data_IF_929242753340
#
_entry.id   IF_929242753340
#
_cell.length_a   1.000
_cell.length_b   1.000
_cell.length_c   1.000
_cell.angle_alpha   90.00
_cell.angle_beta   90.00
_cell.angle_gamma   90.00
#
_symmetry.space_group_name_H-M   'P 1'
#
loop_
_entity.id
_entity.type
_entity.pdbx_description
1 polymer ?
#
# COMPACT_ATOMS: atom_id res chain seq x y z
N UNK A 1 68.55 69.54 10.07
CA UNK A 1 67.35 69.42 10.53
C UNK A 1 66.35 67.93 10.35
N UNK A 2 66.12 66.74 11.35
CA UNK A 2 65.31 65.65 11.59
C UNK A 2 66.24 64.61 10.49
N UNK A 3 66.67 63.56 11.00
CA UNK A 3 66.30 62.31 11.46
C UNK A 3 65.48 61.71 11.09
N UNK A 4 65.98 60.56 10.15
CA UNK A 4 65.48 58.64 10.08
C UNK A 4 65.45 58.11 9.41
N UNK A 5 66.48 56.47 9.98
CA UNK A 5 66.31 55.33 9.36
C UNK A 5 64.94 54.47 9.18
N UNK A 6 65.26 53.28 9.00
CA UNK A 6 64.28 52.43 9.00
C UNK A 6 63.54 52.02 7.48
N UNK A 7 63.49 51.13 6.69
CA UNK A 7 63.86 49.71 6.75
C UNK A 7 62.43 49.01 7.93
N UNK A 8 61.71 48.81 7.34
CA UNK A 8 60.47 47.45 7.68
C UNK A 8 59.77 46.62 6.26
N UNK A 9 60.36 45.93 5.55
CA UNK A 9 59.80 45.09 4.94
C UNK A 9 58.90 44.24 5.38
N UNK A 10 57.10 44.64 5.46
CA UNK A 10 56.19 43.99 5.79
C UNK A 10 55.14 43.07 4.57
N UNK A 11 55.82 42.27 4.17
CA UNK A 11 55.08 41.02 3.58
C UNK A 11 54.40 40.77 4.61
N UNK A 12 53.12 40.74 4.57
CA UNK A 12 51.72 40.30 5.48
C UNK A 12 51.47 38.75 4.78
N UNK A 13 52.32 38.00 4.60
CA UNK A 13 52.08 36.31 4.63
C UNK A 13 50.97 36.58 5.60
N UNK A 14 49.48 36.59 5.07
CA UNK A 14 48.50 36.16 5.54
C UNK A 14 48.94 34.83 5.81
N UNK A 15 49.40 33.86 7.17
CA UNK A 15 48.81 32.17 6.95
C UNK A 15 47.28 32.32 6.25
N UNK A 16 46.92 31.87 5.42
CA UNK A 16 45.96 30.99 5.28
C UNK A 16 46.05 30.22 6.34
N UNK A 17 44.61 30.24 7.39
CA UNK A 17 44.51 29.39 8.18
C UNK A 17 43.62 28.89 7.19
N UNK A 18 44.12 27.63 6.43
CA UNK A 18 43.31 26.47 6.00
C UNK A 18 43.06 25.68 7.15
N UNK A 19 41.94 25.92 8.16
CA UNK A 19 41.11 25.24 8.63
C UNK A 19 41.37 23.95 7.90
N UNK A 20 42.36 22.88 8.66
CA UNK A 20 42.13 21.65 8.33
C UNK A 20 41.24 20.92 8.77
N UNK A 21 40.11 21.19 8.09
CA UNK A 21 39.08 20.29 8.74
C UNK A 21 39.20 18.29 8.64
N UNK A 22 39.04 17.92 9.95
CA UNK A 22 39.41 16.21 9.66
C UNK A 22 38.74 15.38 8.50
N UNK A 23 38.97 15.10 8.11
CA UNK A 23 38.50 14.57 6.93
C UNK A 23 38.52 13.06 7.23
N UNK A 24 37.26 12.07 6.80
CA UNK A 24 37.45 10.93 6.67
C UNK A 24 38.38 9.85 5.66
N UNK A 25 39.29 9.24 6.08
CA UNK A 25 40.07 8.46 5.33
C UNK A 25 39.51 6.95 4.82
N UNK A 26 38.95 6.94 3.44
CA UNK A 26 38.14 5.79 2.97
C UNK A 26 39.15 4.95 2.59
N UNK A 27 40.96 4.82 2.58
CA UNK A 27 41.91 4.05 1.83
C UNK A 27 41.90 2.72 2.40
N UNK A 28 41.58 2.42 3.55
CA UNK A 28 41.24 0.90 3.95
C UNK A 28 40.29 1.04 5.69
N UNK A 29 40.03 0.02 5.95
CA UNK A 29 39.72 -0.07 7.56
C UNK A 29 39.91 0.60 8.93
N UNK A 30 40.96 0.48 8.93
CA UNK A 30 42.38 0.97 10.03
C UNK A 30 41.67 2.62 9.84
N UNK A 31 42.42 3.08 8.33
CA UNK A 31 42.38 4.24 7.72
C UNK A 31 41.32 4.81 8.42
N UNK A 32 40.06 4.39 7.75
CA UNK A 32 38.79 5.04 8.03
C UNK A 32 38.57 4.70 9.67
N UNK A 33 38.83 4.26 10.32
CA UNK A 33 38.39 3.93 11.71
C UNK A 33 39.05 4.95 12.42
N UNK A 34 40.27 5.54 12.33
CA UNK A 34 41.43 6.09 12.69
C UNK A 34 40.77 7.42 12.64
N UNK A 35 40.30 7.78 10.99
CA UNK A 35 40.18 9.25 10.61
C UNK A 35 38.84 9.42 11.04
N UNK A 36 37.81 8.54 11.62
CA UNK A 36 36.52 8.77 12.40
C UNK A 36 36.72 9.09 13.93
N UNK A 37 37.25 8.51 14.10
CA UNK A 37 37.80 8.59 15.70
C UNK A 37 37.75 9.88 16.25
N UNK A 38 39.34 10.78 15.04
CA UNK A 38 39.61 11.81 15.14
C UNK A 38 38.73 13.02 14.90
N UNK A 39 38.08 12.72 14.47
CA UNK A 39 36.50 13.50 14.01
C UNK A 39 35.49 13.80 15.11
N UNK A 40 35.72 12.33 15.43
CA UNK A 40 34.66 12.00 16.82
C UNK A 40 35.15 12.49 18.24
N UNK A 41 36.77 13.01 18.56
CA UNK A 41 36.86 13.42 19.26
C UNK A 41 37.09 14.64 19.77
N UNK A 42 36.78 15.31 18.68
CA UNK A 42 36.08 16.99 18.46
C UNK A 42 34.77 17.37 18.98
N UNK A 43 33.95 16.22 18.68
CA UNK A 43 32.54 16.35 18.63
C UNK A 43 31.98 16.07 20.47
N UNK A 44 30.79 16.67 20.45
CA UNK A 44 30.01 16.48 22.12
C UNK A 44 29.26 15.59 21.86
N UNK A 45 28.75 14.76 22.94
CA UNK A 45 27.48 13.64 22.94
C UNK A 45 26.80 13.50 21.93
N UNK A 46 25.67 14.53 21.72
CA UNK A 46 24.74 15.24 20.63
C UNK A 46 26.04 14.70 19.12
N UNK A 47 26.99 15.57 18.69
CA UNK A 47 27.75 15.87 17.66
C UNK A 47 27.99 13.75 17.39
N UNK A 48 28.32 13.49 18.52
CA UNK A 48 28.85 11.55 18.19
C UNK A 48 27.86 11.07 17.97
N UNK A 49 26.49 11.05 18.39
CA UNK A 49 25.22 10.23 18.09
C UNK A 49 24.56 11.14 17.15
N UNK A 50 24.88 11.93 16.56
CA UNK A 50 24.45 12.55 15.10
C UNK A 50 25.60 11.65 13.87
N UNK A 51 26.60 12.05 14.29
CA UNK A 51 27.85 11.25 13.41
C UNK A 51 27.59 9.81 13.15
N UNK A 52 27.22 9.17 14.27
CA UNK A 52 26.83 7.40 14.03
C UNK A 52 25.58 7.61 13.32
N UNK A 53 24.41 8.26 13.93
CA UNK A 53 23.27 7.83 12.59
C UNK A 53 23.36 8.41 11.13
N UNK A 54 24.56 9.43 10.64
CA UNK A 54 24.93 9.67 9.42
C UNK A 54 25.66 8.39 8.69
N UNK A 55 26.55 7.75 9.51
CA UNK A 55 27.50 7.04 9.15
C UNK A 55 26.33 5.93 9.43
N UNK A 56 25.29 5.49 9.70
CA UNK A 56 24.20 4.18 9.62
C UNK A 56 23.45 4.72 8.28
N UNK A 57 22.77 5.52 8.42
CA UNK A 57 22.15 6.12 7.09
C UNK A 57 23.00 5.91 5.91
N UNK A 58 24.35 6.49 5.54
CA UNK A 58 25.08 6.46 4.20
C UNK A 58 25.50 4.64 4.25
N UNK A 59 25.61 4.05 5.66
CA UNK A 59 25.48 2.35 5.38
C UNK A 59 24.04 2.13 4.82
N UNK A 60 23.26 2.48 4.91
CA UNK A 60 21.53 2.16 4.48
C UNK A 60 21.90 2.17 2.79
N UNK A 61 22.19 3.22 2.44
CA UNK A 61 22.55 3.56 1.35
C UNK A 61 23.40 2.94 0.65
N UNK A 62 24.31 2.14 1.14
CA UNK A 62 25.18 1.48 0.39
C UNK A 62 24.75 -0.22 0.04
N UNK A 63 23.53 -0.65 0.85
CA UNK A 63 22.91 -1.46 0.43
C UNK A 63 21.60 -1.27 -0.39
N UNK A 64 21.17 -0.38 -0.62
CA UNK A 64 20.27 0.30 -1.91
C UNK A 64 21.25 0.26 -3.37
N UNK A 65 22.27 1.06 -3.33
CA UNK A 65 23.14 0.63 -4.24
C UNK A 65 23.24 -0.24 -4.83
N UNK A 66 24.24 -1.38 -3.86
CA UNK A 66 24.29 -2.31 -3.96
C UNK A 66 23.26 -3.27 -4.87
N UNK A 67 21.86 -3.50 -4.32
CA UNK A 67 20.91 -4.01 -4.90
C UNK A 67 20.01 -3.53 -6.34
N UNK A 68 20.50 -2.11 -6.41
CA UNK A 68 20.31 -1.84 -7.68
C UNK A 68 20.94 -1.59 -8.84
N UNK A 69 21.87 -1.20 -8.35
CA UNK A 69 23.00 -1.03 -9.59
C UNK A 69 24.35 -2.80 -9.98
N UNK A 70 24.05 -3.08 -10.62
CA UNK A 70 24.21 -4.02 -10.95
C UNK A 70 26.59 -4.34 -11.05
N UNK A 71 27.08 -3.47 -11.13
CA UNK A 71 28.27 -3.06 -10.75
C UNK A 71 28.66 -3.12 -9.66
N UNK A 72 27.97 -2.65 -8.71
CA UNK A 72 28.47 -2.86 -7.02
C UNK A 72 27.86 -4.14 -6.73
N UNK A 73 27.39 -4.77 -7.00
CA UNK A 73 26.64 -6.13 -6.17
C UNK A 73 27.59 -7.27 -5.55
N UNK A 74 29.15 -6.95 -5.85
CA UNK A 74 30.21 -8.02 -6.21
C UNK A 74 31.06 -7.10 -4.65
N UNK A 75 30.94 -5.78 -4.34
CA UNK A 75 31.70 -5.05 -3.63
C UNK A 75 31.00 -5.52 -2.35
N UNK A 76 31.67 -4.70 -1.17
CA UNK A 76 31.80 -5.49 0.13
C UNK A 76 30.97 -4.04 0.80
N UNK A 77 29.98 -4.50 1.84
CA UNK A 77 28.92 -3.22 1.84
C UNK A 77 29.90 -1.85 2.93
N UNK A 78 30.89 -2.55 3.56
CA UNK A 78 31.69 -1.52 4.47
C UNK A 78 32.88 -0.48 3.41
N UNK A 79 33.17 -1.53 2.62
CA UNK A 79 33.98 -0.79 1.45
C UNK A 79 33.45 -0.25 0.75
N UNK A 80 31.66 0.12 0.41
CA UNK A 80 31.31 1.17 -0.10
C UNK A 80 31.00 2.06 0.65
N UNK A 81 30.26 1.98 2.24
CA UNK A 81 30.52 3.82 2.82
C UNK A 81 31.76 3.98 2.80
N UNK A 82 32.71 3.35 3.37
CA UNK A 82 34.40 3.95 3.70
C UNK A 82 35.00 5.13 2.49
N UNK A 83 34.62 4.32 1.26
CA UNK A 83 35.09 4.98 0.02
C UNK A 83 33.88 5.81 -0.27
N UNK A 84 33.23 6.53 -0.37
CA UNK A 84 32.35 6.76 -0.33
C UNK A 84 32.36 8.08 0.71
N UNK A 85 33.10 8.37 1.95
CA UNK A 85 33.64 9.15 2.62
C UNK A 85 35.25 9.90 2.40
N UNK A 86 35.78 9.44 1.39
CA UNK A 86 37.06 9.38 1.54
C UNK A 86 37.17 10.72 1.25
N UNK A 87 37.92 11.45 1.77
CA UNK A 87 38.29 12.79 1.68
C UNK A 87 37.18 13.62 1.80
N UNK A 88 36.22 13.22 2.53
CA UNK A 88 34.78 14.24 3.20
C UNK A 88 35.40 14.50 4.48
N UNK A 89 34.48 15.84 4.38
CA UNK A 89 34.43 16.42 6.19
C UNK A 89 33.40 16.12 6.24
N UNK A 90 33.11 16.00 8.06
CA UNK A 90 31.99 15.87 8.52
C UNK A 90 31.01 16.69 7.84
N UNK A 91 30.82 17.81 7.55
CA UNK A 91 29.12 18.57 7.36
C UNK A 91 29.18 18.02 5.86
N UNK A 92 29.89 17.46 5.16
CA UNK A 92 29.74 16.96 3.53
C UNK A 92 29.10 15.55 3.96
N UNK A 93 29.21 14.52 5.20
CA UNK A 93 28.86 13.34 5.55
C UNK A 93 27.57 13.61 6.08
N UNK A 94 26.99 14.49 6.73
CA UNK A 94 25.85 14.86 7.01
C UNK A 94 24.86 15.64 6.36
N UNK A 95 25.82 16.11 5.20
CA UNK A 95 24.68 16.68 3.53
C UNK A 95 24.70 15.20 3.06
N UNK A 96 25.20 14.33 3.13
CA UNK A 96 25.19 12.87 1.97
C UNK A 96 23.84 12.33 2.69
N UNK A 97 24.25 12.07 3.97
CA UNK A 97 23.31 11.30 4.76
C UNK A 97 22.27 11.85 4.74
N UNK A 98 21.45 13.26 4.92
CA UNK A 98 20.25 13.99 4.89
C UNK A 98 19.66 13.82 3.61
N UNK A 99 20.57 13.72 2.59
CA UNK A 99 19.86 13.68 1.03
C UNK A 99 19.62 12.46 0.60
N UNK A 100 20.18 11.13 1.94
CA UNK A 100 20.25 9.94 1.40
C UNK A 100 18.37 9.74 2.30
N UNK A 101 18.50 10.41 3.27
CA UNK A 101 16.73 10.49 3.98
C UNK A 101 15.84 10.73 3.04
N UNK A 102 16.13 12.14 2.65
CA UNK A 102 15.12 12.45 1.36
C UNK A 102 14.97 12.18 0.38
N UNK A 103 15.61 11.25 -0.17
CA UNK A 103 15.79 10.27 -1.28
C UNK A 103 14.65 9.20 -1.22
N UNK A 104 15.53 8.51 0.11
CA UNK A 104 14.50 6.88 0.26
C UNK A 104 13.08 7.92 0.70
N UNK A 105 12.93 8.50 1.41
CA UNK A 105 11.53 8.94 1.75
C UNK A 105 10.95 9.63 0.61
N UNK A 106 11.53 9.80 -0.21
CA UNK A 106 10.71 10.14 -2.03
C UNK A 106 10.80 9.00 -2.59
N UNK A 107 11.49 7.71 -2.73
CA UNK A 107 11.31 6.90 -3.08
C UNK A 107 9.99 5.89 -2.24
N UNK A 108 9.52 5.83 -0.98
CA UNK A 108 8.70 5.41 -0.40
C UNK A 108 7.14 5.99 -0.54
N UNK A 109 7.25 7.11 -1.05
CA UNK A 109 6.14 8.16 -1.30
C UNK A 109 5.65 8.00 -2.95
N UNK A 110 6.46 7.50 -3.81
CA UNK A 110 6.27 7.68 -5.20
C UNK A 110 6.13 5.67 -5.38
N UNK A 111 6.86 5.11 -4.84
CA UNK A 111 6.45 3.81 -4.86
C UNK A 111 4.58 3.58 -3.87
N UNK A 112 4.41 4.26 -2.89
CA UNK A 112 2.87 4.39 -2.82
C UNK A 112 2.43 4.96 -3.70
N UNK A 113 2.14 6.11 -4.24
CA UNK A 113 1.68 6.77 -5.28
C UNK A 113 1.30 5.89 -6.04
N UNK A 114 1.95 5.06 -6.94
CA UNK A 114 2.28 4.25 -7.78
C UNK A 114 0.94 3.00 -7.68
N UNK A 115 1.88 2.46 -6.15
CA UNK A 115 0.60 1.22 -5.62
C UNK A 115 -1.02 1.85 -6.04
N UNK A 116 -1.26 3.01 -4.78
CA UNK A 116 -2.48 3.42 -5.12
C UNK A 116 -2.97 4.13 -6.05
N UNK A 117 -2.40 4.48 -7.36
CA UNK A 117 -2.62 5.09 -8.73
C UNK A 117 -3.24 3.16 -9.10
N UNK A 118 -2.80 2.16 -9.26
CA UNK A 118 -2.94 0.88 -9.92
C UNK A 118 -4.51 0.55 -9.07
N UNK A 119 -4.66 0.43 -7.84
CA UNK A 119 -5.83 0.36 -6.92
C UNK A 119 -7.31 0.69 -6.97
N UNK A 120 -6.54 2.68 -7.31
CA UNK A 120 -7.90 3.49 -7.13
C UNK A 120 -8.31 3.41 -9.36
N UNK A 121 -7.17 3.07 -9.82
CA UNK A 121 -7.64 2.49 -11.47
C UNK A 121 -8.70 1.12 -11.55
N UNK A 122 -8.14 0.30 -11.11
CA UNK A 122 -8.96 -0.70 -10.18
C UNK A 122 -10.00 -0.50 -9.94
N UNK A 123 -10.17 0.27 -8.51
CA UNK A 123 -11.78 0.67 -8.13
C UNK A 123 -12.41 1.57 -9.26
N UNK A 124 -12.02 2.36 -9.53
CA UNK A 124 -13.14 3.43 -10.78
C UNK A 124 -13.28 2.20 -12.10
N UNK A 125 -12.63 1.32 -12.30
CA UNK A 125 -13.07 0.28 -13.75
C UNK A 125 -14.28 -0.63 -13.07
N UNK A 126 -14.05 -0.78 -11.35
CA UNK A 126 -15.27 -2.03 -11.44
C UNK A 126 -16.50 -1.34 -10.71
N UNK A 127 -15.82 0.14 -10.31
CA UNK A 127 -17.49 0.94 -9.93
C UNK A 127 -18.17 1.13 -11.17
N UNK A 128 -17.34 1.15 -12.31
CA UNK A 128 -17.82 1.51 -13.24
C UNK A 128 -18.91 0.48 -14.04
N UNK A 129 -18.06 -0.90 -13.75
CA UNK A 129 -18.80 -2.08 -14.13
C UNK A 129 -19.94 -2.31 -13.94
N UNK A 130 -19.81 -2.24 -12.12
CA UNK A 130 -21.16 -2.12 -11.11
C UNK A 130 -22.13 -1.57 -11.66
N UNK A 131 -22.03 -0.13 -12.33
CA UNK A 131 -22.90 0.75 -12.27
C UNK A 131 -23.46 0.49 -13.33
N UNK A 132 -23.42 0.09 -14.64
CA UNK A 132 -23.87 -0.58 -15.59
C UNK A 132 -24.41 -1.71 -15.06
N UNK A 133 -23.74 -3.52 -14.62
CA UNK A 133 -24.52 -4.31 -14.14
C UNK A 133 -25.89 -3.82 -13.38
N UNK A 134 -25.45 -2.79 -12.91
CA UNK A 134 -26.56 -2.40 -11.87
C UNK A 134 -27.97 -2.40 -12.37
N UNK A 135 -28.11 -1.86 -13.93
CA UNK A 135 -29.56 -2.12 -14.50
C UNK A 135 -30.37 -2.95 -14.09
N UNK A 136 -29.53 -4.14 -14.26
CA UNK A 136 -30.52 -5.66 -13.37
C UNK A 136 -30.57 -5.16 -11.98
N UNK A 137 -30.82 -4.97 -11.22
CA UNK A 137 -30.70 -4.18 -9.47
C UNK A 137 -31.18 -5.74 -8.95
N UNK A 138 -30.55 -6.36 -8.15
CA UNK A 138 -30.63 -6.98 -6.97
C UNK A 138 -30.84 -6.77 -5.87
N UNK A 139 -31.96 -7.27 -4.97
CA UNK A 139 -32.07 -7.00 -3.52
C UNK A 139 -32.52 -8.87 -3.27
N UNK A 140 -31.66 -9.12 -1.97
CA UNK A 140 -32.05 -9.79 -0.97
C UNK A 140 -33.37 -9.79 -0.74
N UNK A 141 -34.34 -10.75 -0.37
CA UNK A 141 -35.75 -11.24 -0.09
C UNK A 141 -35.63 -11.95 1.29
N UNK A 142 -35.10 -13.08 1.17
CA UNK A 142 -35.33 -14.04 2.31
C UNK A 142 -34.30 -15.42 2.13
N UNK A 143 -34.22 -15.56 3.44
CA UNK A 143 -33.73 -17.57 3.36
C UNK A 143 -35.12 -18.02 3.83
N UNK A 144 -34.87 -19.34 3.44
CA UNK A 144 -35.65 -20.10 4.05
C UNK A 144 -35.02 -22.12 3.95
N UNK A 145 -35.96 -22.55 4.97
CA UNK A 145 -35.22 -24.32 4.70
C UNK A 145 -36.59 -24.83 4.23
N UNK A 146 -36.06 -25.35 3.12
CA UNK A 146 -37.57 -25.93 2.65
C UNK A 146 -37.13 -27.18 1.81
N UNK A 147 -38.02 -28.53 2.55
CA UNK A 147 -37.77 -29.77 2.44
C UNK A 147 -35.92 -30.19 2.83
N UNK A 148 -35.70 -29.41 3.29
CA UNK A 148 -33.97 -29.76 4.10
C UNK A 148 -32.90 -28.97 3.06
N UNK A 149 -33.40 -27.82 2.31
CA UNK A 149 -32.73 -27.45 1.38
C UNK A 149 -32.42 -25.87 2.11
N UNK A 150 -31.43 -24.92 2.20
CA UNK A 150 -31.34 -23.68 2.17
C UNK A 150 -31.45 -23.26 1.23
N UNK A 151 -32.78 -22.45 0.81
CA UNK A 151 -33.40 -21.68 -0.01
C UNK A 151 -32.88 -19.92 -0.15
N UNK A 152 -32.26 -19.71 -0.98
CA UNK A 152 -32.18 -18.22 -0.48
C UNK A 152 -32.54 -17.19 -2.10
N UNK A 153 -34.05 -16.76 -1.86
CA UNK A 153 -34.46 -15.82 -2.81
C UNK A 153 -34.00 -14.36 -3.05
N UNK A 154 -33.80 -13.97 -4.56
CA UNK A 154 -33.33 -12.66 -4.42
C UNK A 154 -34.10 -12.09 -5.75
N UNK A 155 -34.59 -10.68 -5.65
CA UNK A 155 -35.65 -9.79 -6.69
C UNK A 155 -34.25 -9.17 -7.26
N UNK A 156 -34.48 -9.83 -8.63
CA UNK A 156 -34.09 -8.96 -9.98
C UNK A 156 -34.61 -7.77 -10.67
N UNK A 157 -34.56 -6.82 -10.43
CA UNK A 157 -35.28 -5.76 -10.98
C UNK A 157 -34.91 -5.21 -12.20
N UNK A 158 -35.14 -5.06 -13.95
CA UNK A 158 -34.43 -4.73 -15.07
C UNK A 158 -35.03 -2.92 -14.81
N UNK A 159 -34.31 -2.09 -14.07
CA UNK A 159 -34.04 -1.04 -13.91
C UNK A 159 -33.66 0.32 -15.51
N UNK A 160 -33.29 -0.71 -16.77
CA UNK A 160 -33.35 -0.18 -18.10
C UNK A 160 -34.59 0.00 -18.52
N UNK A 161 -34.43 0.63 -19.61
CA UNK A 161 -35.08 0.90 -20.85
C UNK A 161 -35.74 0.22 -21.88
N UNK A 162 -34.87 -1.16 -21.66
CA UNK A 162 -34.82 -2.16 -23.03
C UNK A 162 -34.88 -3.34 -22.13
N UNK A 163 -35.25 -4.67 -22.86
CA UNK A 163 -35.86 -5.97 -22.64
C UNK A 163 -34.05 -6.33 -22.38
N UNK A 164 -33.81 -7.36 -21.53
CA UNK A 164 -33.08 -7.82 -20.95
C UNK A 164 -32.98 -9.80 -21.26
N UNK A 165 -32.37 -9.95 -22.43
CA UNK A 165 -32.41 -11.26 -22.69
C UNK A 165 -31.08 -12.16 -22.17
N UNK A 166 -30.08 -11.63 -22.08
CA UNK A 166 -28.74 -11.81 -21.99
C UNK A 166 -27.95 -11.75 -20.89
N UNK A 167 -28.06 -12.57 -19.64
CA UNK A 167 -27.36 -12.01 -18.30
C UNK A 167 -27.02 -13.15 -17.23
N UNK A 168 -26.18 -12.84 -16.15
CA UNK A 168 -25.77 -13.97 -15.46
C UNK A 168 -25.80 -13.25 -14.06
N UNK A 169 -26.89 -13.80 -13.04
CA UNK A 169 -26.49 -13.48 -11.57
C UNK A 169 -26.10 -14.41 -10.29
N UNK A 170 -26.05 -13.87 -9.78
CA UNK A 170 -25.02 -14.83 -8.41
C UNK A 170 -25.93 -14.68 -7.68
N UNK A 171 -26.57 -15.73 -6.73
CA UNK A 171 -26.97 -15.41 -5.25
C UNK A 171 -26.35 -16.47 -4.34
N UNK A 172 -25.54 -15.48 -3.66
CA UNK A 172 -25.82 -16.58 -2.59
C UNK A 172 -25.49 -16.22 -1.13
N UNK A 173 -24.35 -16.30 0.00
CA UNK A 173 -24.32 -16.13 1.45
C UNK A 173 -22.78 -16.43 1.57
N UNK A 174 -22.35 -15.17 2.51
CA UNK A 174 -21.37 -15.22 2.98
C UNK A 174 -20.97 -15.13 4.48
N UNK A 175 -20.03 -15.07 5.37
CA UNK A 175 -20.05 -14.65 6.84
C UNK A 175 -19.25 -12.77 7.23
N UNK A 176 -19.80 -12.39 7.66
CA UNK A 176 -19.64 -11.06 7.90
C UNK A 176 -18.01 -11.50 8.97
N UNK A 177 -17.68 -12.01 8.95
CA UNK A 177 -16.73 -12.47 9.81
C UNK A 177 -15.15 -12.80 9.55
N UNK A 178 -15.65 -14.28 8.13
CA UNK A 178 -15.13 -14.60 7.67
C UNK A 178 -15.31 -14.72 6.03
N UNK A 179 -14.55 -13.87 5.49
CA UNK A 179 -14.40 -13.52 4.33
C UNK A 179 -14.31 -14.82 2.96
N UNK A 180 -13.56 -15.76 3.23
CA UNK A 180 -13.57 -17.35 2.78
C UNK A 180 -14.74 -18.26 3.23
N UNK A 181 -15.92 -17.97 3.91
CA UNK A 181 -16.74 -18.66 4.72
C UNK A 181 -18.24 -18.04 3.87
N UNK A 182 -18.65 -19.00 2.86
CA UNK A 182 -19.62 -18.64 2.05
C UNK A 182 -20.00 -19.51 1.17
N UNK A 183 -21.11 -19.27 0.22
CA UNK A 183 -21.44 -20.24 -0.82
C UNK A 183 -22.45 -19.53 -2.02
N UNK A 184 -22.23 -19.16 -3.31
CA UNK A 184 -22.95 -18.83 -3.57
C UNK A 184 -23.08 -19.64 -5.27
N UNK A 185 -24.28 -19.20 -6.17
CA UNK A 185 -24.62 -19.89 -7.12
C UNK A 185 -24.71 -18.91 -8.19
N UNK A 186 -24.58 -19.84 -10.09
CA UNK A 186 -24.98 -18.59 -11.08
C UNK A 186 -25.88 -19.31 -11.43
N UNK A 187 -26.86 -17.83 -11.92
CA UNK A 187 -27.91 -18.09 -12.39
C UNK A 187 -28.29 -17.44 -13.89
N UNK A 188 -27.52 -18.21 -15.21
CA UNK A 188 -27.89 -17.56 -16.42
C UNK A 188 -29.83 -17.34 -16.94
N UNK A 189 -29.85 -17.06 -18.15
CA UNK A 189 -31.50 -16.94 -18.18
C UNK A 189 -31.44 -18.08 -18.95
N UNK A 190 -32.74 -18.49 -18.14
CA UNK A 190 -33.40 -19.79 -18.64
C UNK A 190 -33.90 -19.65 -19.89
N UNK A 191 -33.98 -20.59 -20.65
CA UNK A 191 -34.90 -20.39 -22.13
C UNK A 191 -35.95 -20.16 -22.27
N UNK A 192 -36.03 -18.23 -22.91
CA UNK A 192 -37.09 -17.72 -23.23
C UNK A 192 -37.11 -16.96 -22.02
N UNK A 193 -36.83 -16.74 -20.94
CA UNK A 193 -36.69 -15.92 -19.93
C UNK A 193 -35.97 -14.49 -20.08
N UNK A 194 -36.54 -12.98 -20.10
CA UNK A 194 -35.91 -11.89 -20.61
C UNK A 194 -36.77 -11.60 -19.25
N UNK A 195 -36.19 -10.27 -18.53
CA UNK A 195 -36.64 -9.02 -17.81
C UNK A 195 -37.22 -8.00 -19.05
N UNK A 196 -38.37 -7.85 -19.16
CA UNK A 196 -39.29 -6.29 -19.43
C UNK A 196 -38.74 -5.35 -18.65
N UNK A 197 -38.59 -4.21 -19.58
CA UNK A 197 -38.49 -2.56 -18.81
C UNK A 197 -39.37 -2.93 -17.34
N UNK A 198 -38.79 -2.21 -16.07
CA UNK A 198 -39.13 -2.20 -14.59
C UNK A 198 -39.64 -3.39 -14.77
N UNK A 199 -39.80 -4.73 -14.68
CA UNK A 199 -39.91 -5.79 -14.48
C UNK A 199 -39.10 -6.02 -13.29
N UNK A 200 -39.96 -6.91 -12.00
CA UNK A 200 -39.27 -7.79 -11.67
C UNK A 200 -39.67 -9.51 -11.34
N UNK A 201 -38.24 -10.49 -11.34
CA UNK A 201 -38.19 -11.46 -10.89
C UNK A 201 -37.46 -11.84 -9.63
N UNK A 202 -38.12 -13.06 -9.28
CA UNK A 202 -37.36 -13.46 -8.45
C UNK A 202 -37.02 -14.47 -8.70
N UNK A 203 -35.40 -14.68 -8.30
CA UNK A 203 -34.58 -16.12 -8.41
C UNK A 203 -34.32 -16.71 -7.47
N UNK A 204 -34.02 -17.86 -7.42
CA UNK A 204 -33.47 -18.98 -6.14
C UNK A 204 -32.64 -19.72 -6.53
N UNK A 205 -31.27 -19.63 -5.42
CA UNK A 205 -30.44 -20.85 -5.48
C UNK A 205 -30.59 -21.62 -3.87
N UNK A 206 -30.56 -23.02 -3.89
CA UNK A 206 -30.80 -24.10 -3.20
C UNK A 206 -29.67 -24.75 -2.82
N UNK A 207 -29.21 -25.35 -1.94
CA UNK A 207 -28.10 -25.87 -1.17
C UNK A 207 -28.65 -26.53 -0.42
N UNK A 208 -27.59 -27.88 -0.23
CA UNK A 208 -28.11 -28.67 1.33
C UNK A 208 -28.07 -27.90 2.48
N UNK A 209 -29.21 -27.76 3.46
CA UNK A 209 -28.53 -27.30 4.84
C UNK A 209 -28.13 -27.88 5.56
N UNK A 210 -27.82 -28.81 5.65
CA UNK A 210 -26.98 -29.94 5.96
C UNK A 210 -25.34 -29.15 5.54
N UNK A 211 -25.34 -29.39 4.74
CA UNK A 211 -23.57 -28.97 3.84
C UNK A 211 -23.29 -27.36 4.41
N UNK A 212 -24.08 -26.65 4.11
CA UNK A 212 -24.26 -25.20 4.59
C UNK A 212 -23.55 -24.90 6.39
N UNK A 213 -24.12 -26.27 6.95
CA UNK A 213 -23.58 -26.07 8.41
C UNK A 213 -22.23 -26.75 8.38
N UNK A 214 -21.81 -27.46 7.61
CA UNK A 214 -20.71 -28.01 7.51
C UNK A 214 -19.83 -27.16 7.09
N UNK A 215 -19.77 -26.10 6.13
CA UNK A 215 -19.03 -25.47 5.29
C UNK A 215 -18.32 -24.61 6.19
N UNK A 216 -19.86 -23.92 7.05
CA UNK A 216 -19.92 -22.22 7.89
C UNK A 216 -19.50 -22.98 9.16
N UNK A 217 -18.66 -22.63 9.92
CA UNK A 217 -18.72 -22.54 11.52
C UNK A 217 -19.06 -21.44 12.38
N UNK A 218 -19.00 -20.97 11.66
CA UNK A 218 -18.62 -19.16 11.61
C UNK A 218 -20.43 -18.41 11.91
N UNK A 219 -21.22 -18.51 11.29
CA UNK A 219 -22.34 -18.27 11.29
C UNK A 219 -23.01 -19.42 12.11
N UNK A 220 -24.19 -18.43 12.82
CA UNK A 220 -24.73 -19.08 13.43
C UNK A 220 -26.05 -19.71 13.12
N UNK A 221 -25.95 -21.01 12.78
CA UNK A 221 -26.85 -21.64 12.33
C UNK A 221 -28.20 -22.46 13.55
N UNK A 222 -27.63 -22.33 14.35
CA UNK A 222 -28.59 -23.23 15.52
C UNK A 222 -29.81 -22.09 15.52
N UNK A 223 -29.53 -21.08 15.75
CA UNK A 223 -30.00 -19.96 16.50
C UNK A 223 -30.76 -18.89 15.60
N UNK A 224 -31.09 -19.95 14.11
CA UNK A 224 -32.03 -18.51 12.87
C UNK A 224 -33.09 -19.42 12.99
N UNK A 225 -33.85 -18.50 13.31
CA UNK A 225 -35.21 -18.95 13.11
C UNK A 225 -35.85 -18.78 11.21
N UNK A 226 -36.27 -19.37 10.46
CA UNK A 226 -36.86 -19.48 9.43
C UNK A 226 -38.12 -18.86 8.96
N UNK A 227 -38.73 -18.68 7.97
CA UNK A 227 -37.90 -17.59 7.43
C UNK A 227 -36.82 -16.38 7.99
N UNK A 228 -35.85 -16.34 7.31
CA UNK A 228 -35.23 -15.42 7.32
C UNK A 228 -35.13 -14.00 6.40
N UNK A 229 -35.10 -12.94 7.29
CA UNK A 229 -35.31 -11.28 6.10
C UNK A 229 -34.10 -10.52 6.87
N UNK A 230 -33.89 -10.83 8.43
CA UNK A 230 -33.07 -9.60 9.07
C UNK A 230 -31.92 -10.99 9.05
N UNK A 231 -30.11 -10.41 8.08
CA UNK A 231 -29.38 -11.20 7.95
C UNK A 231 -28.33 -10.88 8.97
N UNK A 232 -28.36 -9.59 9.56
CA UNK A 232 -27.36 -9.20 10.24
C UNK A 232 -27.32 -9.88 11.79
N UNK A 233 -28.36 -9.76 12.17
CA UNK A 233 -27.90 -10.35 13.24
C UNK A 233 -27.79 -12.08 13.45
N UNK A 234 -26.94 -12.96 12.46
CA UNK A 234 -26.71 -13.86 12.43
C UNK A 234 -24.98 -13.58 11.60
N UNK A 235 -24.33 -12.83 12.16
CA UNK A 235 -23.11 -13.12 11.11
C UNK A 235 -22.97 -13.59 9.33
N UNK A 236 -24.66 -13.08 9.01
CA UNK A 236 -25.19 -13.69 7.67
C UNK A 236 -25.03 -12.53 6.86
N UNK A 237 -24.22 -12.63 5.50
CA UNK A 237 -24.47 -11.68 4.81
C UNK A 237 -24.59 -12.17 3.61
N UNK A 238 -25.87 -11.64 2.70
CA UNK A 238 -26.38 -11.93 1.34
C UNK A 238 -26.00 -11.53 0.36
N UNK A 239 -25.75 -12.57 -0.53
CA UNK A 239 -25.09 -11.56 -2.05
C UNK A 239 -25.93 -11.70 -2.82
N UNK A 240 -26.36 -11.04 -3.49
CA UNK A 240 -27.54 -10.91 -4.72
C UNK A 240 -26.46 -10.04 -5.60
N UNK A 241 -26.40 -10.05 -6.65
CA UNK A 241 -25.59 -9.07 -7.76
C UNK A 241 -25.77 -9.32 -9.25
N UNK A 242 -25.44 -8.71 -9.93
CA UNK A 242 -25.66 -9.34 -11.66
C UNK A 242 -24.00 -9.26 -12.29
N UNK A 243 -23.41 -10.47 -12.42
CA UNK A 243 -22.47 -10.70 -12.65
C UNK A 243 -21.89 -10.25 -14.03
N UNK A 244 -23.02 -10.39 -15.14
CA UNK A 244 -22.86 -10.36 -16.17
C UNK A 244 -23.58 -9.91 -16.54
N UNK A 245 -24.12 -8.67 -17.76
CA UNK A 245 -24.97 -8.30 -18.54
C UNK A 245 -24.85 -8.09 -20.40
N UNK A 246 -26.14 -8.04 -21.23
CA UNK A 246 -25.40 -7.78 -22.51
C UNK A 246 -26.66 -5.81 -22.55
N UNK A 247 -26.33 -5.03 -22.26
CA UNK A 247 -26.80 -3.59 -22.48
C UNK A 247 -26.71 -2.89 -23.63
N UNK A 248 -27.52 -2.44 -24.32
CA UNK A 248 -27.19 -2.17 -25.92
C UNK A 248 -26.22 -2.60 -26.64
N UNK A 249 -26.40 -3.80 -27.00
CA UNK A 249 -25.58 -4.72 -27.44
C UNK A 249 -23.76 -5.21 -27.39
N UNK A 250 -24.05 -4.55 -26.23
CA UNK A 250 -22.21 -4.42 -25.54
C UNK A 250 -22.40 -5.59 -23.97
N UNK A 251 -21.42 -6.58 -24.15
CA UNK A 251 -21.58 -7.23 -22.85
C UNK A 251 -20.54 -6.54 -21.77
N UNK A 252 -21.35 -6.74 -20.91
CA UNK A 252 -20.71 -6.17 -19.47
C UNK A 252 -20.24 -7.31 -18.59
N UNK A 253 -19.15 -7.17 -17.92
CA UNK A 253 -18.97 -8.71 -16.91
C UNK A 253 -17.90 -8.06 -15.62
N UNK A 254 -18.44 -9.02 -14.81
CA UNK A 254 -17.75 -8.31 -13.71
C UNK A 254 -16.35 -9.36 -13.39
N UNK A 255 -15.22 -9.57 -13.79
CA UNK A 255 -14.36 -10.54 -14.03
C UNK A 255 -13.88 -10.38 -12.47
N UNK A 256 -12.91 -11.24 -11.97
CA UNK A 256 -12.34 -11.59 -10.72
C UNK A 256 -10.85 -10.80 -10.52
N UNK A 257 -10.52 -10.40 -11.35
CA UNK A 257 -9.50 -9.22 -11.87
C UNK A 257 -9.68 -8.33 -12.10
N UNK A 258 -10.77 -7.76 -12.49
CA UNK A 258 -11.55 -6.66 -12.11
C UNK A 258 -12.48 -5.77 -11.13
N UNK A 259 -12.71 -7.20 -10.23
CA UNK A 259 -13.27 -6.80 -8.30
C UNK A 259 -11.84 -6.13 -7.83
N UNK A 260 -12.24 -5.43 -7.25
CA UNK A 260 -11.93 -4.99 -6.08
C UNK A 260 -11.85 -5.51 -4.84
N UNK A 261 -11.06 -6.55 -4.26
CA UNK A 261 -11.34 -7.20 -3.43
C UNK A 261 -11.54 -6.34 -1.87
N UNK A 262 -12.32 -6.51 -1.14
CA UNK A 262 -12.35 -5.96 0.60
C UNK A 262 -10.93 -5.52 0.67
N UNK A 263 -9.84 -6.63 0.82
CA UNK A 263 -8.58 -6.71 1.13
C UNK A 263 -8.09 -5.24 0.57
N UNK A 264 -8.09 -5.37 -0.42
CA UNK A 264 -7.97 -4.29 -1.71
C UNK A 264 -8.34 -2.62 -1.69
N UNK A 265 -9.20 -2.98 -0.66
CA UNK A 265 -10.15 -1.67 -0.83
C UNK A 265 -9.24 -0.97 0.64
N UNK A 266 -8.91 -2.15 1.65
CA UNK A 266 -8.43 -1.46 2.83
C UNK A 266 -7.12 -1.50 2.73
N UNK A 267 -6.39 -1.81 2.45
CA UNK A 267 -4.79 -1.46 1.76
C UNK A 267 -4.91 -0.15 0.80
N UNK A 268 -5.76 0.24 -0.22
CA UNK A 268 -6.30 1.86 -0.57
C UNK A 268 -6.06 2.51 0.55
N UNK A 269 -7.27 2.45 1.53
CA UNK A 269 -7.06 3.25 2.59
C UNK A 269 -5.93 3.55 3.31
N UNK A 270 -5.44 2.20 3.62
CA UNK A 270 -4.03 2.47 4.52
C UNK A 270 -3.34 2.93 3.99
N UNK A 271 -3.20 2.65 2.39
CA UNK A 271 -2.13 3.78 1.77
C UNK A 271 -2.58 5.06 1.68
N UNK A 272 -3.29 5.38 1.50
CA UNK A 272 -4.02 6.99 1.56
C UNK A 272 -3.73 7.72 2.73
N UNK A 273 -3.81 6.60 3.63
CA UNK A 273 -3.66 7.35 5.32
C UNK A 273 -2.01 7.97 5.35
N UNK A 274 -1.16 6.41 5.16
CA UNK A 274 0.14 6.75 5.14
C UNK A 274 0.81 7.54 4.33
N UNK A 275 0.29 7.75 3.02
CA UNK A 275 0.75 8.81 2.23
C UNK A 275 0.50 10.45 2.84
N UNK A 276 -0.32 10.80 3.41
CA UNK A 276 -1.07 12.09 4.17
C UNK A 276 -0.03 12.34 5.06
N UNK A 277 0.16 10.98 5.90
CA UNK A 277 1.05 11.37 7.05
C UNK A 277 2.43 11.35 6.23
N UNK A 278 3.41 10.88 5.66
CA UNK A 278 4.26 11.37 4.89
C UNK A 278 4.15 12.51 4.07
N UNK A 279 3.29 12.99 3.60
CA UNK A 279 3.02 14.61 2.91
C UNK A 279 3.29 15.70 3.65
N UNK A 280 2.97 15.17 5.20
CA UNK A 280 2.58 16.11 6.47
C UNK A 280 4.08 16.35 7.30
N UNK A 281 5.16 15.22 7.09
CA UNK A 281 6.07 15.09 7.51
C UNK A 281 7.64 14.61 6.92
N UNK A 282 8.00 15.65 6.36
CA UNK A 282 9.41 15.29 5.46
C UNK A 282 10.23 15.22 6.26
N UNK A 283 11.27 13.93 6.56
CA UNK A 283 12.42 13.42 7.40
C UNK A 283 13.77 13.94 7.27
N UNK A 284 14.25 14.99 8.54
CA UNK A 284 15.36 15.41 8.15
C UNK A 284 16.39 14.13 8.85
N UNK A 285 17.91 13.79 8.92
CA UNK A 285 18.65 12.78 9.84
C UNK A 285 18.40 13.15 10.97
N UNK A 286 17.84 14.33 11.78
CA UNK A 286 17.56 14.40 13.02
C UNK A 286 16.80 13.67 13.50
N UNK A 287 15.19 13.57 12.63
CA UNK A 287 14.19 13.01 13.41
C UNK A 287 14.44 11.60 13.46
N UNK A 288 15.59 11.02 13.10
CA UNK A 288 15.92 9.23 12.94
C UNK A 288 16.63 9.25 14.04
N UNK A 289 16.71 10.30 15.58
CA UNK A 289 17.18 9.79 16.51
C UNK A 289 16.00 9.76 17.72
N UNK A 290 16.31 8.03 17.90
CA UNK A 290 15.16 8.13 18.45
C UNK A 290 15.68 8.88 20.10
N UNK A 291 14.47 9.45 20.59
CA UNK A 291 14.44 10.17 22.08
C UNK A 291 14.20 8.62 23.15
N UNK A 292 15.46 8.13 23.64
CA UNK A 292 14.93 7.68 24.50
C UNK A 292 14.09 8.13 25.37
N UNK A 293 13.12 7.31 26.04
CA UNK A 293 11.56 8.25 27.27
C UNK A 293 12.52 7.85 27.98
#
# INVERSE_FOLDING_TARGET
MKWNSYLLLILIIFPVLVFSQDRFKGGSKEKFKASKDKIAAGLDAAGKEKLELALRVLAFSAIYDRDHQPALKKENFDELVWKRLNGKNLEEAYAMANQYVKEDYQRKVDKLEKEMGTLDAKKKKSDALKQKLGALKAKPLSVDVISGQFVILCAFTNESDQVLTTYETVIGYGSTTDINDGWSCVKGPAEGVSFAPKETKVLSCSFSFETVKQNSNVINWKEMTFPLTDFNTYHLAMDCYTNMLVLDGQKYELKNEERLTEQEEAELLKYKTELAQLKANVPALEDLIVKKP
#
